data_IF_655866479951
#
_entry.id   IF_655866479951
#
_cell.length_a   1.000
_cell.length_b   1.000
_cell.length_c   1.000
_cell.angle_alpha   90.00
_cell.angle_beta   90.00
_cell.angle_gamma   90.00
#
_symmetry.space_group_name_H-M   'P 1'
#
loop_
_entity.id
_entity.type
_entity.pdbx_description
1 polymer ?
#
# COMPACT_ATOMS: atom_id res chain seq x y z
N UNK A 1 -14.06 10.28 16.13
CA UNK A 1 -12.67 9.62 15.78
C UNK A 1 -12.14 8.59 16.48
N UNK A 2 -12.39 8.59 17.88
CA UNK A 2 -12.40 7.96 19.24
C UNK A 2 -13.34 6.47 18.64
N UNK A 3 -14.27 6.31 18.58
CA UNK A 3 -14.84 5.17 18.32
C UNK A 3 -15.02 4.11 17.32
N UNK A 4 -14.05 5.04 16.51
CA UNK A 4 -13.17 3.86 15.31
C UNK A 4 -12.35 3.16 15.72
N UNK A 5 -11.48 3.76 16.71
CA UNK A 5 -10.61 3.31 17.35
C UNK A 5 -11.02 1.93 18.15
N UNK A 6 -11.90 2.10 19.01
CA UNK A 6 -12.58 1.00 19.52
C UNK A 6 -13.44 -0.04 18.55
N UNK A 7 -14.22 0.22 17.36
CA UNK A 7 -14.37 -0.88 16.52
C UNK A 7 -13.27 -1.29 15.66
N UNK A 8 -12.43 -0.64 15.38
CA UNK A 8 -10.19 -1.48 14.98
C UNK A 8 -9.84 -2.16 16.31
N UNK A 9 -10.38 -2.55 17.31
CA UNK A 9 -9.79 -2.65 18.48
C UNK A 9 -10.18 -4.10 18.72
N UNK A 10 -11.68 -3.89 18.45
CA UNK A 10 -12.42 -5.13 18.86
C UNK A 10 -12.77 -6.47 17.31
N UNK A 11 -12.18 -5.68 16.27
CA UNK A 11 -12.14 -6.31 15.05
C UNK A 11 -10.59 -7.09 15.37
N UNK A 12 -9.28 -5.97 15.68
CA UNK A 12 -8.34 -7.09 16.38
C UNK A 12 -8.11 -8.11 17.12
N UNK A 13 -9.67 -8.19 18.16
CA UNK A 13 -9.39 -8.95 18.95
C UNK A 13 -9.89 -9.80 18.49
N UNK A 14 -10.56 -10.59 16.91
CA UNK A 14 -11.43 -11.29 16.58
C UNK A 14 -12.98 -11.15 17.19
N UNK A 15 -13.33 -10.63 17.67
CA UNK A 15 -15.00 -10.29 18.24
C UNK A 15 -15.70 -9.90 16.74
N UNK A 16 -17.09 -10.76 16.72
CA UNK A 16 -18.00 -10.54 15.63
C UNK A 16 -18.42 -9.05 15.41
N UNK A 17 -18.61 -8.56 14.23
CA UNK A 17 -19.27 -7.04 14.19
C UNK A 17 -21.04 -6.73 15.21
N UNK A 18 -21.67 -7.99 16.04
CA UNK A 18 -22.68 -7.48 16.56
C UNK A 18 -22.06 -7.66 17.85
N UNK A 19 -21.09 -8.19 18.08
CA UNK A 19 -20.04 -8.20 19.71
C UNK A 19 -19.90 -6.32 19.99
N UNK A 20 -18.97 -6.18 19.12
CA UNK A 20 -18.46 -5.12 18.73
C UNK A 20 -19.44 -3.99 18.64
N UNK A 21 -20.37 -3.97 18.02
CA UNK A 21 -21.46 -3.29 18.64
C UNK A 21 -22.22 -3.58 19.77
N UNK A 22 -22.65 -4.55 20.80
CA UNK A 22 -22.82 -4.31 22.03
C UNK A 22 -21.41 -4.07 22.60
N UNK A 23 -20.78 -3.94 22.41
CA UNK A 23 -19.60 -3.43 23.45
C UNK A 23 -19.13 -1.90 23.00
N UNK A 24 -19.88 -1.64 22.18
CA UNK A 24 -19.91 0.02 21.61
C UNK A 24 -20.80 0.72 22.45
N UNK A 25 -22.44 -0.01 22.49
CA UNK A 25 -23.22 0.31 22.57
C UNK A 25 -23.20 0.38 24.75
N UNK A 26 -22.36 -0.13 25.20
CA UNK A 26 -21.94 -0.24 26.56
C UNK A 26 -21.11 0.44 27.06
N UNK A 27 -20.24 1.31 26.21
CA UNK A 27 -19.68 2.09 26.16
C UNK A 27 -19.78 3.56 26.11
N UNK A 28 -20.72 3.49 24.81
CA UNK A 28 -21.08 5.14 24.29
C UNK A 28 -22.35 5.29 24.75
N UNK A 29 -23.54 4.90 24.90
CA UNK A 29 -24.61 4.54 25.05
C UNK A 29 -25.66 5.45 23.95
N UNK A 30 -25.72 6.29 24.15
CA UNK A 30 -26.51 7.35 22.86
C UNK A 30 -26.01 7.81 22.17
N UNK A 31 -24.61 7.80 22.34
CA UNK A 31 -23.76 8.51 21.41
C UNK A 31 -23.19 7.77 20.50
N UNK A 32 -23.42 6.17 20.82
CA UNK A 32 -22.89 4.79 19.84
C UNK A 32 -23.39 5.00 18.35
N UNK A 33 -22.40 4.91 17.48
CA UNK A 33 -22.51 4.53 16.40
C UNK A 33 -23.70 3.86 16.13
N UNK A 34 -24.45 3.93 14.90
CA UNK A 34 -25.83 3.06 14.39
C UNK A 34 -25.11 1.83 14.32
N UNK A 35 -25.51 0.92 14.32
CA UNK A 35 -25.63 -0.57 14.45
C UNK A 35 -24.47 -0.76 12.30
N UNK A 36 -25.52 -0.15 11.26
CA UNK A 36 -25.05 -0.19 10.16
C UNK A 36 -23.55 0.45 10.23
N UNK A 37 -23.24 1.23 10.44
CA UNK A 37 -22.31 2.34 10.44
C UNK A 37 -20.83 1.45 11.25
N UNK A 38 -21.41 0.41 12.37
CA UNK A 38 -20.52 -0.42 13.19
C UNK A 38 -19.97 -1.48 12.52
N UNK A 39 -21.00 -2.29 11.77
CA UNK A 39 -20.49 -3.76 10.67
C UNK A 39 -20.16 -2.88 9.81
N UNK A 40 -20.23 -1.75 9.06
CA UNK A 40 -19.43 -1.16 7.87
C UNK A 40 -18.22 -1.35 8.34
N UNK A 41 -17.28 -0.13 9.39
CA UNK A 41 -16.40 -0.51 9.99
C UNK A 41 -15.62 -1.49 10.51
N UNK A 42 -16.48 -2.52 11.42
CA UNK A 42 -16.17 -3.98 11.37
C UNK A 42 -15.52 -4.36 10.20
N UNK A 43 -16.75 -4.64 9.08
CA UNK A 43 -16.14 -5.16 7.65
C UNK A 43 -14.61 -4.34 7.33
N UNK A 44 -14.39 -3.37 7.20
CA UNK A 44 -12.89 -2.81 7.21
C UNK A 44 -12.07 -3.09 7.78
N UNK A 45 -12.07 -3.53 9.33
CA UNK A 45 -10.56 -3.65 10.14
C UNK A 45 -10.70 -5.45 9.84
N UNK A 46 -11.99 -5.90 9.38
CA UNK A 46 -11.96 -7.45 9.08
C UNK A 46 -11.16 -7.81 7.97
N UNK A 47 -10.22 -8.67 8.01
CA UNK A 47 -9.79 -9.25 6.69
C UNK A 47 -10.24 -9.62 5.71
N UNK A 48 -10.42 -9.46 4.62
CA UNK A 48 -10.99 -10.62 3.51
C UNK A 48 -9.74 -10.42 2.65
N UNK A 49 -9.30 -12.08 2.87
CA UNK A 49 -8.61 -12.14 1.44
C UNK A 49 -9.41 -12.76 0.36
N UNK A 50 -8.55 -11.85 -0.54
CA UNK A 50 -8.73 -12.47 -2.08
C UNK A 50 -8.75 -13.81 -2.82
N UNK A 51 -8.55 -13.38 -4.01
CA UNK A 51 -7.58 -14.73 -4.82
C UNK A 51 -6.68 -15.00 -3.80
N UNK A 52 -5.84 -16.02 -4.40
CA UNK A 52 -4.47 -16.70 -3.96
C UNK A 52 -3.51 -15.30 -3.64
N UNK A 53 -3.69 -14.54 -4.25
CA UNK A 53 -2.64 -13.32 -4.18
C UNK A 53 -2.39 -12.13 -3.40
N UNK A 54 -3.76 -11.74 -3.16
CA UNK A 54 -4.41 -10.39 -2.29
C UNK A 54 -4.71 -10.63 -1.20
N UNK A 55 -4.67 -9.35 -0.26
CA UNK A 55 -5.22 -9.25 0.76
C UNK A 55 -5.25 -7.68 1.11
N UNK A 56 -7.00 -7.85 1.74
CA UNK A 56 -7.68 -5.94 1.75
C UNK A 56 -7.29 -5.78 3.17
N UNK A 57 -6.87 -4.76 3.35
CA UNK A 57 -6.69 -4.40 4.49
C UNK A 57 -6.65 -2.91 5.39
N UNK A 58 -7.61 -1.92 5.46
CA UNK A 58 -7.01 -0.81 6.58
C UNK A 58 -7.33 0.18 4.65
N UNK A 59 -8.01 -0.16 3.73
CA UNK A 59 -8.47 0.74 2.74
C UNK A 59 -7.28 0.49 1.69
N UNK A 60 -6.30 -0.83 2.20
CA UNK A 60 -4.82 -0.67 1.11
C UNK A 60 -5.38 -1.95 0.17
N UNK A 61 -5.22 -2.57 -0.94
CA UNK A 61 -5.14 -3.82 -1.38
C UNK A 61 -3.90 -3.69 -1.73
N UNK A 62 -3.54 -5.28 -1.03
CA UNK A 62 -2.23 -5.67 -1.40
C UNK A 62 -1.75 -6.70 -2.49
N UNK A 63 -1.57 -6.76 -3.30
CA UNK A 63 -1.59 -7.57 -4.86
C UNK A 63 -0.40 -8.11 -4.93
N UNK A 64 0.17 -9.60 -5.25
CA UNK A 64 1.34 -9.38 -5.97
C UNK A 64 1.34 -10.36 -7.47
N UNK A 65 2.07 -9.73 -8.06
CA UNK A 65 1.52 -10.10 -9.31
C UNK A 65 3.69 -10.04 -9.67
N UNK A 66 4.13 -11.59 -10.66
CA UNK A 66 5.13 -11.58 -10.94
C UNK A 66 6.59 -11.31 -10.13
N UNK A 67 6.07 -11.25 -8.71
CA UNK A 67 7.17 -11.34 -7.87
C UNK A 67 7.53 -10.35 -7.43
N UNK A 68 6.68 -9.11 -7.67
CA UNK A 68 6.38 -7.86 -7.46
C UNK A 68 5.24 -7.31 -6.36
N UNK A 69 5.17 -6.49 -5.40
CA UNK A 69 4.49 -5.84 -4.83
C UNK A 69 3.62 -4.68 -5.06
N UNK A 70 2.72 -4.88 -5.08
CA UNK A 70 1.98 -3.98 -5.85
C UNK A 70 0.73 -2.90 -5.07
N UNK A 71 0.64 -1.92 -4.51
CA UNK A 71 0.27 -1.48 -3.34
C UNK A 71 -1.19 -0.81 -4.19
N UNK A 72 -2.71 -1.37 -4.51
CA UNK A 72 -3.66 -0.51 -4.74
C UNK A 72 -4.55 -0.08 -3.79
N UNK A 73 -5.02 1.04 -4.03
CA UNK A 73 -6.18 1.54 -2.95
C UNK A 73 -7.61 0.54 -2.74
N UNK A 74 -7.96 -0.34 -1.86
CA UNK A 74 -8.88 -1.14 -1.33
C UNK A 74 -9.95 -0.04 -1.53
N UNK A 75 -10.37 0.04 -3.01
CA UNK A 75 -12.14 1.41 -3.11
C UNK A 75 -12.65 -0.44 -2.87
N UNK A 76 -13.44 -0.44 -1.37
CA UNK A 76 -14.55 -0.70 -1.35
C UNK A 76 -15.67 -0.24 -2.12
N UNK A 77 -16.78 -0.76 -2.96
CA UNK A 77 -17.53 -0.13 -3.90
C UNK A 77 -18.46 1.35 -3.15
N UNK A 78 -18.48 1.08 -2.04
CA UNK A 78 -19.17 1.94 -0.72
C UNK A 78 -18.78 2.84 -0.25
N UNK A 79 -18.56 4.10 -0.54
CA UNK A 79 -19.33 5.47 0.54
C UNK A 79 -18.98 6.59 0.04
N UNK A 80 -20.33 6.37 -0.29
CA UNK A 80 -21.24 7.98 -0.36
C UNK A 80 -20.87 9.49 0.66
N UNK A 81 -19.65 9.08 1.20
CA UNK A 81 -19.58 9.82 2.39
C UNK A 81 -17.90 11.07 2.20
N UNK A 82 -17.08 11.03 1.00
CA UNK A 82 -16.55 12.22 0.46
C UNK A 82 -17.16 13.36 -0.09
N UNK A 83 -18.20 13.86 0.74
CA UNK A 83 -18.60 15.38 0.21
C UNK A 83 -18.11 16.36 1.75
N UNK A 84 -17.67 15.71 2.63
CA UNK A 84 -17.46 16.80 3.73
C UNK A 84 -16.26 17.33 4.27
N UNK A 85 -15.22 17.51 2.74
CA UNK A 85 -13.87 18.49 2.99
C UNK A 85 -14.20 19.85 2.14
N UNK A 86 -15.48 20.07 1.31
CA UNK A 86 -15.99 21.47 0.67
C UNK A 86 -16.89 22.34 1.37
N UNK A 87 -17.12 21.77 2.41
CA UNK A 87 -18.29 22.87 2.90
C UNK A 87 -18.23 23.86 3.72
N UNK A 88 -17.58 24.60 3.46
CA UNK A 88 -17.28 26.39 4.63
C UNK A 88 -16.43 26.99 3.40
N UNK A 89 -17.42 27.14 2.23
CA UNK A 89 -16.94 28.44 1.76
C UNK A 89 -18.46 28.94 0.51
N UNK A 90 -19.71 28.32 0.93
CA UNK A 90 -20.50 28.87 -0.05
C UNK A 90 -21.86 28.79 1.04
N UNK A 91 -21.83 29.83 2.36
CA UNK A 91 -22.64 30.40 2.61
C UNK A 91 -22.79 31.69 1.82
N UNK A 92 -23.62 31.82 0.70
CA UNK A 92 -25.11 33.04 0.64
C UNK A 92 -25.72 32.64 -0.68
N UNK A 93 -26.93 33.42 -0.57
CA UNK A 93 -27.42 33.62 -1.44
C UNK A 93 -28.77 32.25 -2.31
N UNK A 94 -29.82 31.73 -1.59
CA UNK A 94 -30.98 31.42 -2.08
C UNK A 94 -31.60 31.51 -3.57
N UNK A 95 -32.92 31.21 -3.88
CA UNK A 95 -33.49 30.95 -4.78
C UNK A 95 -33.56 29.76 -5.76
N UNK A 96 -34.54 28.85 -5.76
CA UNK A 96 -35.25 28.35 -6.87
C UNK A 96 -34.80 27.47 -8.38
N UNK A 97 -33.98 26.29 -8.12
CA UNK A 97 -34.58 25.71 -9.53
C UNK A 97 -34.65 23.90 -9.43
N UNK A 98 -35.65 22.94 -9.08
CA UNK A 98 -36.24 21.95 -9.13
C UNK A 98 -35.32 20.96 -10.14
N UNK A 99 -34.09 20.47 -10.27
CA UNK A 99 -33.82 19.34 -10.23
C UNK A 99 -32.19 18.84 -9.73
N UNK A 100 -32.69 18.06 -8.46
CA UNK A 100 -31.63 17.00 -7.76
C UNK A 100 -30.82 16.59 -8.87
N UNK A 101 -29.50 17.34 -8.81
CA UNK A 101 -28.48 17.04 -9.22
C UNK A 101 -27.60 15.55 -8.59
N UNK A 102 -28.21 14.68 -8.87
CA UNK A 102 -27.54 13.12 -8.39
C UNK A 102 -26.07 13.14 -9.17
N UNK A 103 -25.25 12.67 -7.78
CA UNK A 103 -23.79 12.43 -8.41
C UNK A 103 -23.58 11.06 -9.29
N UNK A 104 -23.34 11.46 -10.21
CA UNK A 104 -23.12 10.64 -11.48
C UNK A 104 -22.08 9.86 -11.63
N UNK A 105 -22.03 8.35 -11.26
CA UNK A 105 -21.29 7.16 -10.98
C UNK A 105 -20.54 6.96 -12.40
N UNK A 106 -19.76 6.94 -12.35
CA UNK A 106 -19.04 6.85 -13.41
C UNK A 106 -17.90 5.32 -13.36
N UNK A 107 -17.86 4.54 -14.72
CA UNK A 107 -17.05 3.40 -14.96
C UNK A 107 -15.94 3.73 -15.79
N UNK A 108 -14.83 3.13 -15.62
CA UNK A 108 -13.97 3.35 -16.82
C UNK A 108 -13.60 1.96 -17.69
N UNK A 109 -13.43 1.80 -18.80
CA UNK A 109 -13.52 0.92 -19.58
C UNK A 109 -12.54 1.07 -20.83
N UNK A 110 -11.66 0.04 -21.38
CA UNK A 110 -10.96 0.34 -22.80
C UNK A 110 -12.05 0.40 -23.67
N UNK A 111 -11.65 1.65 -24.30
CA UNK A 111 -12.58 1.47 -25.67
C UNK A 111 -12.19 0.40 -26.96
N UNK A 112 -13.31 0.02 -27.31
CA UNK A 112 -13.33 -1.34 -28.34
C UNK A 112 -14.56 -0.75 -29.04
N UNK A 113 -14.44 -0.56 -30.11
CA UNK A 113 -15.63 0.50 -31.44
C UNK A 113 -16.49 -0.26 -31.18
N UNK A 114 -16.60 -1.60 -31.27
CA UNK A 114 -18.09 -2.56 -31.56
C UNK A 114 -18.87 -2.85 -30.26
N UNK A 115 -18.18 -2.94 -29.10
CA UNK A 115 -18.39 -3.23 -27.66
C UNK A 115 -19.13 -2.08 -26.68
N UNK A 116 -17.86 -1.24 -26.49
CA UNK A 116 -18.09 0.06 -26.15
C UNK A 116 -19.56 0.72 -26.29
N UNK A 117 -19.84 0.94 -27.55
CA UNK A 117 -20.60 1.67 -27.87
C UNK A 117 -22.64 1.37 -28.03
N UNK A 118 -22.54 -0.49 -27.56
CA UNK A 118 -23.85 -1.39 -27.51
C UNK A 118 -23.37 -1.33 -25.85
N UNK A 119 -22.49 -1.35 -24.99
CA UNK A 119 -22.41 -1.34 -23.65
C UNK A 119 -22.82 0.24 -22.65
N UNK A 120 -22.29 1.36 -23.50
CA UNK A 120 -22.95 2.62 -22.90
C UNK A 120 -24.09 2.65 -23.21
N UNK A 121 -25.37 2.04 -24.14
CA UNK A 121 -26.57 2.21 -24.13
C UNK A 121 -27.27 1.20 -22.33
N UNK A 122 -26.34 -0.10 -22.58
CA UNK A 122 -26.83 -0.84 -20.86
C UNK A 122 -26.50 0.23 -19.91
N UNK A 123 -25.19 0.92 -20.12
CA UNK A 123 -24.94 1.29 -18.84
C UNK A 123 -25.57 2.50 -18.26
N UNK A 124 -26.46 2.96 -19.09
CA UNK A 124 -27.53 4.41 -19.28
C UNK A 124 -28.55 4.17 -18.69
N UNK A 125 -29.26 2.89 -18.64
CA UNK A 125 -30.06 2.20 -18.50
C UNK A 125 -29.58 1.97 -16.65
N UNK A 126 -28.76 1.54 -16.60
CA UNK A 126 -28.55 1.01 -15.30
C UNK A 126 -28.04 2.17 -14.50
N UNK A 127 -28.31 3.33 -14.81
CA UNK A 127 -27.75 5.17 -14.20
C UNK A 127 -26.01 5.07 -14.33
N UNK A 128 -25.60 4.27 -15.27
CA UNK A 128 -24.09 5.13 -14.92
C UNK A 128 -23.51 5.37 -16.24
N UNK A 129 -22.32 6.32 -15.98
CA UNK A 129 -21.57 6.56 -16.97
C UNK A 129 -20.45 6.02 -17.18
N UNK A 130 -20.14 6.00 -18.73
CA UNK A 130 -19.06 5.34 -18.84
C UNK A 130 -17.96 6.17 -19.35
N UNK A 131 -16.60 6.52 -18.94
CA UNK A 131 -15.24 6.74 -19.63
C UNK A 131 -14.66 5.89 -20.10
N UNK A 132 -13.76 6.27 -21.21
CA UNK A 132 -13.65 5.58 -21.77
C UNK A 132 -11.45 5.70 -21.79
N UNK A 133 -10.75 4.42 -21.53
CA UNK A 133 -9.37 4.90 -21.77
C UNK A 133 -9.23 4.15 -22.64
N UNK A 134 -8.16 5.08 -23.41
CA UNK A 134 -7.59 4.27 -24.48
C UNK A 134 -6.78 3.31 -23.80
N UNK A 135 -6.47 1.89 -24.88
CA UNK A 135 -5.54 1.22 -24.67
C UNK A 135 -4.44 1.29 -24.86
N UNK A 136 -3.82 1.76 -26.01
CA UNK A 136 -2.37 2.59 -26.06
C UNK A 136 -2.45 3.99 -25.56
N UNK A 137 -1.76 4.23 -24.45
CA UNK A 137 -1.23 5.49 -24.40
C UNK A 137 0.28 6.20 -25.40
N UNK A 138 -0.41 7.37 -25.86
CA UNK A 138 0.47 8.11 -26.39
C UNK A 138 2.20 8.04 -25.78
N UNK A 139 1.96 7.81 -24.35
CA UNK A 139 3.64 7.60 -23.60
C UNK A 139 4.09 6.18 -24.10
N UNK A 140 3.62 5.52 -24.85
CA UNK A 140 4.11 4.28 -25.41
C UNK A 140 4.90 4.55 -26.36
N UNK A 141 4.58 5.36 -27.24
CA UNK A 141 5.11 5.84 -28.59
C UNK A 141 5.69 6.63 -28.55
N UNK A 142 5.45 7.85 -27.59
CA UNK A 142 6.33 9.23 -27.57
C UNK A 142 6.69 9.25 -26.20
N UNK A 143 7.62 8.28 -26.09
CA UNK A 143 8.14 8.74 -24.68
C UNK A 143 9.10 10.07 -24.45
N UNK A 144 8.97 10.62 -23.60
CA UNK A 144 9.56 11.52 -23.14
C UNK A 144 10.99 11.35 -23.50
N UNK A 145 11.55 12.09 -24.45
CA UNK A 145 13.16 12.03 -25.15
C UNK A 145 14.36 11.99 -23.62
N UNK A 146 13.95 12.15 -22.18
CA UNK A 146 15.13 11.95 -21.28
C UNK A 146 15.77 10.31 -21.81
N UNK A 147 16.99 10.88 -20.81
CA UNK A 147 18.13 9.96 -20.50
C UNK A 147 17.70 9.02 -19.93
N UNK A 148 18.08 7.66 -19.74
CA UNK A 148 17.62 6.78 -18.46
C UNK A 148 18.40 7.05 -17.85
N UNK A 149 18.13 6.72 -16.45
CA UNK A 149 18.90 6.90 -15.22
C UNK A 149 19.48 5.53 -14.91
N UNK A 150 20.72 6.09 -14.86
CA UNK A 150 21.54 5.33 -14.07
C UNK A 150 20.91 4.40 -12.40
N UNK A 151 21.16 3.20 -12.59
CA UNK A 151 20.17 2.66 -11.43
C UNK A 151 20.93 2.90 -10.14
N UNK A 152 22.31 4.03 -9.85
CA UNK A 152 22.85 4.33 -8.63
C UNK A 152 22.37 5.61 -8.61
N UNK A 153 21.30 6.63 -9.63
CA UNK A 153 20.58 7.60 -9.31
C UNK A 153 18.93 7.73 -9.64
N UNK A 154 18.74 6.65 -9.10
CA UNK A 154 17.36 6.22 -8.71
C UNK A 154 17.06 6.73 -7.86
N UNK A 155 15.39 7.09 -7.18
CA UNK A 155 15.35 7.65 -6.08
C UNK A 155 14.14 7.19 -5.48
N UNK A 156 13.75 7.26 -3.97
CA UNK A 156 12.66 6.53 -3.83
C UNK A 156 12.87 5.06 -3.84
N UNK A 157 13.50 4.28 -3.32
CA UNK A 157 14.03 2.92 -3.45
C UNK A 157 13.90 2.18 -2.52
N UNK A 158 13.56 0.79 -2.36
CA UNK A 158 13.71 -0.30 -1.63
C UNK A 158 14.72 -1.53 -2.25
N UNK A 159 15.92 -1.28 -1.65
CA UNK A 159 17.12 -1.50 -2.38
C UNK A 159 18.01 -2.55 -1.03
N UNK A 160 18.91 -3.88 -1.84
CA UNK A 160 18.94 -4.95 -1.06
C UNK A 160 20.50 -4.99 -1.28
N UNK A 161 21.24 -5.34 -0.57
CA UNK A 161 22.92 -5.54 -0.84
C UNK A 161 22.58 -7.01 0.01
N UNK A 162 23.74 -7.70 -0.50
CA UNK A 162 23.61 -8.90 -0.32
C UNK A 162 25.39 -9.16 0.77
N UNK A 163 25.77 -10.19 1.71
CA UNK A 163 26.57 -10.69 2.55
C UNK A 163 27.74 -11.32 1.32
N UNK A 164 29.23 -11.27 0.51
CA UNK A 164 29.81 -12.20 -0.03
C UNK A 164 30.12 -13.32 0.69
N UNK A 165 30.11 -13.47 1.96
CA UNK A 165 30.46 -14.65 2.95
C UNK A 165 29.46 -15.17 3.46
N UNK A 166 28.26 -14.75 3.41
CA UNK A 166 27.52 -15.92 3.85
C UNK A 166 25.44 -15.54 2.97
N UNK A 167 24.82 -16.34 2.80
CA UNK A 167 23.77 -15.81 2.39
C UNK A 167 22.51 -14.78 3.04
N UNK A 168 23.15 -14.15 4.22
CA UNK A 168 22.80 -12.69 4.52
C UNK A 168 22.59 -11.88 4.10
N UNK A 169 21.65 -11.04 4.05
CA UNK A 169 21.23 -9.95 3.09
C UNK A 169 20.88 -8.67 3.89
N UNK A 170 20.85 -7.52 3.47
CA UNK A 170 20.40 -5.76 4.22
C UNK A 170 19.57 -5.90 3.43
N UNK A 171 17.95 -5.54 3.31
CA UNK A 171 17.31 -4.37 2.93
C UNK A 171 16.87 -3.37 3.74
N UNK A 172 17.21 -1.99 2.83
CA UNK A 172 17.07 -1.01 2.71
C UNK A 172 15.75 0.20 2.32
N UNK A 173 15.67 1.17 3.03
CA UNK A 173 14.86 2.03 1.72
C UNK A 173 15.57 3.37 1.53
N UNK A 174 15.36 4.23 0.54
CA UNK A 174 15.80 5.80 0.53
C UNK A 174 14.76 6.83 0.15
N UNK A 175 14.49 7.49 0.41
CA UNK A 175 14.16 8.79 -0.37
C UNK A 175 14.77 9.52 -1.42
N UNK A 176 16.30 9.41 -0.95
CA UNK A 176 17.40 10.28 -2.24
C UNK A 176 17.82 9.32 -2.92
N UNK A 177 18.70 9.56 -3.77
CA UNK A 177 19.68 9.03 -4.55
C UNK A 177 20.19 7.38 -4.10
N UNK A 178 20.40 6.70 -4.49
CA UNK A 178 20.61 4.93 -4.40
C UNK A 178 22.05 5.06 -3.54
N UNK A 179 23.52 5.71 -4.78
CA UNK A 179 24.25 6.38 -4.49
C UNK A 179 25.14 6.75 -3.20
N UNK A 180 24.06 7.82 -2.54
CA UNK A 180 24.26 8.55 -1.60
C UNK A 180 24.19 7.56 -0.67
N UNK A 181 23.22 7.19 -0.38
CA UNK A 181 22.97 6.12 0.89
C UNK A 181 23.85 4.93 0.53
N UNK A 182 24.39 4.46 -0.20
CA UNK A 182 25.83 3.40 0.15
C UNK A 182 26.74 3.48 0.17
N UNK A 183 27.07 5.35 0.00
CA UNK A 183 28.45 6.25 0.11
C UNK A 183 28.47 6.54 1.55
N UNK A 184 27.17 6.61 2.71
CA UNK A 184 26.55 6.42 4.21
C UNK A 184 26.99 4.98 4.36
N UNK A 185 26.91 3.99 4.49
CA UNK A 185 26.86 2.97 4.42
C UNK A 185 28.26 2.24 4.81
N UNK A 186 29.20 3.11 3.52
CA UNK A 186 30.31 2.44 3.18
C UNK A 186 31.39 3.21 4.27
N UNK A 187 30.65 4.82 4.85
CA UNK A 187 31.39 5.56 5.14
C UNK A 187 31.20 5.24 7.19
N UNK A 188 30.07 4.94 7.36
CA UNK A 188 29.79 4.49 8.50
C UNK A 188 30.71 3.11 8.75
N UNK A 189 30.60 1.81 7.97
CA UNK A 189 31.68 0.33 8.10
C UNK A 189 32.89 1.25 8.76
N UNK A 190 33.54 2.25 7.77
CA UNK A 190 34.83 2.57 7.69
C UNK A 190 35.18 3.22 9.76
N UNK A 191 34.18 3.48 10.66
CA UNK A 191 33.59 4.36 11.41
C UNK A 191 34.09 2.63 12.53
N UNK A 192 35.23 2.58 13.60
CA UNK A 192 34.91 1.54 14.56
C UNK A 192 33.85 1.57 15.40
N UNK A 193 32.81 2.84 15.71
CA UNK A 193 32.37 2.88 16.70
C UNK A 193 30.94 2.98 16.22
N UNK A 194 30.42 2.33 14.69
CA UNK A 194 29.18 2.83 14.17
C UNK A 194 28.70 1.10 14.16
N UNK A 195 26.86 2.22 15.23
CA UNK A 195 26.00 1.24 15.55
C UNK A 195 24.61 0.83 14.67
N UNK A 196 25.09 0.94 13.00
CA UNK A 196 24.46 0.51 12.12
C UNK A 196 24.67 -1.28 11.89
N UNK A 197 23.41 -1.73 11.71
CA UNK A 197 23.38 -3.14 11.34
C UNK A 197 24.24 -3.72 10.17
N UNK A 198 24.41 -2.79 9.42
CA UNK A 198 25.37 -3.15 8.18
C UNK A 198 26.40 -3.27 8.61
N UNK A 199 27.61 -2.19 9.52
CA UNK A 199 28.56 -2.40 9.92
C UNK A 199 28.67 -3.39 10.86
N UNK A 200 27.89 -3.15 12.27
CA UNK A 200 27.92 -4.58 13.03
C UNK A 200 28.31 -5.59 12.81
N UNK A 201 27.40 -6.09 11.16
CA UNK A 201 27.68 -7.67 10.82
C UNK A 201 29.33 -7.56 10.12
N UNK A 202 29.32 -6.88 9.21
CA UNK A 202 30.93 -6.31 9.00
C UNK A 202 32.03 -6.92 9.43
N UNK A 203 31.89 -6.05 10.64
CA UNK A 203 33.13 -6.06 11.70
C UNK A 203 32.88 -7.22 13.12
N UNK A 204 31.63 -8.17 13.53
CA UNK A 204 31.45 -8.78 14.05
C UNK A 204 31.82 -9.95 13.17
N UNK A 205 31.26 -10.50 12.17
CA UNK A 205 31.32 -11.51 11.79
C UNK A 205 32.68 -11.61 10.70
N UNK A 206 33.25 -10.96 10.47
CA UNK A 206 34.54 -10.38 9.42
C UNK A 206 33.94 -10.62 8.00
N UNK A 207 32.75 -10.02 7.36
CA UNK A 207 32.17 -10.68 6.58
C UNK A 207 32.34 -9.06 5.50
N UNK A 208 32.49 -9.14 3.94
CA UNK A 208 32.38 -7.93 3.24
C UNK A 208 31.07 -8.17 2.72
N UNK A 209 30.57 -6.96 2.35
CA UNK A 209 29.03 -6.64 1.63
C UNK A 209 29.52 -6.29 -0.01
N UNK A 210 28.26 -6.97 -1.14
CA UNK A 210 28.87 -6.88 -1.84
C UNK A 210 28.22 -5.49 -2.53
N UNK A 211 28.93 -4.47 -2.51
CA UNK A 211 28.63 -2.88 -2.74
C UNK A 211 28.50 -2.61 -4.16
N UNK A 212 28.96 -3.49 -5.06
CA UNK A 212 28.95 -3.33 -6.44
C UNK A 212 27.62 -3.77 -7.27
N UNK A 213 27.22 -5.03 -6.66
CA UNK A 213 26.02 -5.25 -6.94
C UNK A 213 24.46 -5.17 -6.40
N UNK A 214 24.53 -4.23 -6.08
CA UNK A 214 23.28 -3.85 -4.92
C UNK A 214 21.92 -3.98 -5.71
N UNK A 215 21.27 -4.86 -5.05
CA UNK A 215 19.83 -4.45 -6.31
C UNK A 215 18.82 -3.78 -5.47
N UNK A 216 18.26 -3.24 -6.48
CA UNK A 216 16.72 -2.45 -6.66
C UNK A 216 15.47 -3.50 -6.64
N UNK A 217 14.70 -3.70 -5.40
CA UNK A 217 13.94 -4.62 -4.94
C UNK A 217 12.44 -3.68 -5.45
N UNK A 218 12.23 -2.29 -5.48
CA UNK A 218 11.07 -1.51 -5.45
C UNK A 218 11.59 -0.25 -5.60
N UNK A 219 10.41 0.50 -6.11
CA UNK A 219 10.37 2.01 -6.36
C UNK A 219 9.61 2.82 -5.87
N UNK A 220 9.55 3.33 -4.73
CA UNK A 220 7.92 3.97 -4.47
C UNK A 220 8.55 4.95 -3.41
N UNK A 221 7.59 6.67 -4.11
CA UNK A 221 7.69 7.86 -3.88
C UNK A 221 7.13 8.20 -2.81
N UNK A 222 6.16 7.49 -1.94
CA UNK A 222 5.65 7.41 -1.24
C UNK A 222 6.18 6.50 0.13
N UNK A 223 6.30 7.41 1.57
CA UNK A 223 7.52 6.93 2.49
C UNK A 223 6.47 6.23 3.01
N UNK A 224 5.27 6.02 3.16
CA UNK A 224 4.37 5.04 3.97
C UNK A 224 4.42 3.54 2.88
N UNK A 225 4.00 3.42 1.41
CA UNK A 225 4.40 2.38 0.56
C UNK A 225 5.84 2.17 0.39
N UNK A 226 6.70 2.79 0.83
CA UNK A 226 7.91 2.35 0.66
C UNK A 226 8.36 1.50 2.09
N UNK A 227 8.31 2.12 3.40
CA UNK A 227 8.11 1.02 4.28
C UNK A 227 7.37 0.02 4.37
N UNK A 228 6.36 0.07 4.10
CA UNK A 228 5.34 -1.58 3.83
C UNK A 228 6.65 -2.45 2.94
N UNK A 229 7.04 -1.76 1.71
CA UNK A 229 7.39 -2.51 0.78
C UNK A 229 9.23 -2.71 1.22
N UNK A 230 9.83 -2.16 2.26
CA UNK A 230 11.09 -2.64 3.07
C UNK A 230 10.50 -3.85 4.14
N UNK A 231 9.22 -3.39 4.41
CA UNK A 231 8.80 -4.38 5.89
C UNK A 231 8.40 -5.93 4.84
N UNK A 232 8.10 -5.82 4.30
CA UNK A 232 7.39 -7.18 3.54
C UNK A 232 9.07 -7.38 2.76
N UNK A 233 9.93 -6.62 2.14
CA UNK A 233 11.06 -7.14 1.38
C UNK A 233 12.26 -7.63 2.80
N UNK A 234 12.12 -7.40 3.94
CA UNK A 234 12.59 -8.19 5.05
C UNK A 234 12.04 -8.93 5.59
N UNK A 235 10.72 -8.85 5.48
CA UNK A 235 9.78 -10.26 6.21
C UNK A 235 9.82 -11.73 5.50
N UNK A 236 10.38 -11.34 4.02
CA UNK A 236 10.28 -12.31 3.01
C UNK A 236 12.15 -12.40 2.82
N UNK A 237 12.79 -12.13 3.50
CA UNK A 237 14.13 -12.83 3.65
C UNK A 237 14.34 -13.90 4.64
N UNK A 238 15.23 -15.31 3.99
CA UNK A 238 15.26 -16.34 4.72
C UNK A 238 16.48 -15.77 5.67
N UNK A 239 17.33 -15.50 5.40
CA UNK A 239 18.46 -14.61 6.39
C UNK A 239 18.81 -13.01 6.49
N UNK A 240 18.15 -12.22 7.51
CA UNK A 240 17.89 -11.13 6.93
C UNK A 240 19.02 -10.55 8.30
N UNK A 241 19.45 -9.69 7.90
CA UNK A 241 20.69 -8.65 8.56
C UNK A 241 19.96 -7.12 9.75
N UNK A 242 19.10 -7.63 9.06
CA UNK A 242 17.62 -5.99 9.63
C UNK A 242 17.17 -6.35 11.17
N UNK A 243 17.10 -5.40 11.89
CA UNK A 243 16.89 -5.68 12.87
C UNK A 243 15.29 -6.12 12.73
N UNK A 244 14.49 -7.03 13.66
CA UNK A 244 13.19 -7.68 13.63
C UNK A 244 12.60 -6.53 14.20
N UNK A 245 12.80 -5.20 15.30
CA UNK A 245 12.09 -3.98 15.30
C UNK A 245 11.67 -3.24 13.99
N UNK A 246 12.24 -3.34 12.59
CA UNK A 246 12.17 -2.88 11.76
C UNK A 246 10.74 -3.12 11.00
N UNK A 247 10.29 -4.34 11.12
CA UNK A 247 8.98 -4.91 10.89
C UNK A 247 7.85 -4.87 11.61
N UNK A 248 8.14 -4.04 12.68
CA UNK A 248 6.67 -4.24 14.13
C UNK A 248 5.41 -3.84 13.38
N UNK A 249 5.71 -2.27 12.91
CA UNK A 249 4.34 -1.96 12.42
C UNK A 249 3.61 -2.49 10.64
N UNK A 250 4.11 -3.69 10.39
CA UNK A 250 3.48 -4.41 9.53
C UNK A 250 2.41 -5.53 10.01
N UNK A 251 1.07 -5.46 10.01
CA UNK A 251 0.45 -6.66 10.40
C UNK A 251 0.66 -7.88 10.25
N UNK A 252 0.72 -8.86 11.06
CA UNK A 252 1.01 -10.30 10.73
C UNK A 252 -0.16 -10.75 9.52
N UNK A 253 -1.28 -10.22 9.64
CA UNK A 253 -2.09 -11.04 8.77
C UNK A 253 -1.58 -10.74 7.33
N UNK A 254 -0.24 -10.01 7.16
CA UNK A 254 0.13 -9.68 5.30
C UNK A 254 0.91 -11.16 5.56
N UNK A 255 1.17 -11.75 6.58
CA UNK A 255 2.57 -12.25 6.54
C UNK A 255 1.79 -14.19 5.93
N UNK A 256 0.52 -14.55 5.81
CA UNK A 256 0.09 -15.61 5.03
C UNK A 256 0.78 -15.48 3.34
N UNK A 257 0.56 -14.45 2.91
CA UNK A 257 0.86 -14.07 1.32
C UNK A 257 2.71 -14.15 1.43
N UNK A 258 3.79 -14.28 2.31
CA UNK A 258 5.00 -13.96 2.20
C UNK A 258 5.47 -15.50 2.63
N UNK A 259 4.71 -16.24 3.19
CA UNK A 259 5.18 -17.67 3.44
C UNK A 259 5.33 -18.72 2.70
N UNK A 260 4.47 -18.38 1.00
CA UNK A 260 3.98 -18.96 0.29
C UNK A 260 5.04 -19.29 -0.81
N UNK A 261 6.47 -18.72 -0.99
CA UNK A 261 7.58 -19.05 -1.51
C UNK A 261 8.60 -19.60 -0.84
N UNK A 262 8.42 -20.23 0.05
CA UNK A 262 9.20 -21.01 0.75
C UNK A 262 8.83 -22.88 0.67
N UNK A 263 7.51 -23.01 0.09
CA UNK A 263 7.36 -24.36 -0.48
C UNK A 263 7.83 -25.11 -1.82
N UNK A 264 8.38 -23.97 -3.10
CA UNK A 264 8.29 -24.06 -4.24
C UNK A 264 9.91 -24.25 -4.65
N UNK A 265 11.06 -24.31 -3.68
CA UNK A 265 12.52 -24.70 -3.92
C UNK A 265 12.27 -25.64 -3.12
#
# INVERSE_FOLDING_TARGET
MEQRAVIKFNAKLGKSASETFRSMQQVYGSQCLGRTAVFEWHKRFDFDFGDENDINFLDVKLMRQEGRIIFDIYRIKNLKSRTNLDQNREENNNECDSNANSKKKFFTIPYLSKVSKKFKKLSYIHGFNIAYKPMNKMNTFIKTGKDPLLKDDYRGVVYKINCLNCESSYVGQTKRKLKIRIKEHKADVRKSTSESVVSRHQLNEMHELDWDNIRILDTEQSLMKRRISEMIYIKGQISGINKQSDTEDLPDVYLPLLKKDLSHT
#
